data_IF_097861527426
#
_entry.id   IF_097861527426
#
_cell.length_a   1.000
_cell.length_b   1.000
_cell.length_c   1.000
_cell.angle_alpha   90.00
_cell.angle_beta   90.00
_cell.angle_gamma   90.00
#
_symmetry.space_group_name_H-M   'P 1'
#
loop_
_entity.id
_entity.type
_entity.pdbx_description
1 polymer ?
#
# COMPACT_ATOMS: atom_id res chain seq x y z
N UNK A 1 19.83 1.34 -0.02
CA UNK A 1 21.12 1.79 -0.37
C UNK A 1 21.95 1.47 -0.16
N UNK A 2 22.72 0.60 0.97
CA UNK A 2 24.09 -0.06 1.44
C UNK A 2 23.84 -1.28 0.44
N UNK A 3 22.93 -2.12 0.16
CA UNK A 3 23.34 -3.04 -0.78
C UNK A 3 22.73 -3.19 -2.03
N UNK A 4 22.59 -1.97 -2.56
CA UNK A 4 23.26 -1.22 -3.92
C UNK A 4 24.79 -1.47 -4.44
N UNK A 5 25.45 -0.19 -3.31
CA UNK A 5 27.00 -0.32 -3.66
C UNK A 5 27.58 -1.28 -3.30
N UNK A 6 27.26 -2.47 -2.41
CA UNK A 6 27.93 -3.45 -1.90
C UNK A 6 27.76 -4.62 -2.41
N UNK A 7 28.49 -6.00 -2.96
CA UNK A 7 28.68 -7.02 -3.01
C UNK A 7 28.12 -6.73 -4.70
N UNK A 8 28.69 -6.33 -5.39
CA UNK A 8 28.80 -6.06 -7.07
C UNK A 8 30.03 -6.79 -7.59
N UNK A 9 29.52 -8.38 -8.29
CA UNK A 9 30.50 -9.16 -8.51
C UNK A 9 30.33 -9.17 -10.25
N UNK A 10 31.23 -9.72 -10.86
CA UNK A 10 31.31 -9.60 -12.28
C UNK A 10 30.15 -10.52 -13.14
N UNK A 11 29.43 -11.36 -12.11
CA UNK A 11 28.42 -12.09 -12.59
C UNK A 11 27.06 -11.66 -11.46
N UNK A 12 26.26 -11.39 -12.46
CA UNK A 12 24.92 -10.82 -12.44
C UNK A 12 24.11 -11.65 -11.33
N UNK A 13 23.69 -13.31 -11.71
CA UNK A 13 23.34 -14.09 -10.67
C UNK A 13 24.07 -14.02 -9.51
N UNK A 14 25.18 -13.71 -9.07
CA UNK A 14 26.00 -13.95 -7.94
C UNK A 14 26.16 -12.80 -7.42
N UNK A 15 26.10 -11.74 -7.71
CA UNK A 15 25.75 -10.15 -7.17
C UNK A 15 23.97 -10.40 -6.62
N UNK A 16 23.42 -10.80 -7.37
CA UNK A 16 21.71 -11.06 -7.14
C UNK A 16 21.83 -12.19 -5.67
N UNK A 17 22.22 -12.81 -6.03
CA UNK A 17 22.29 -14.12 -4.86
C UNK A 17 22.75 -13.41 -3.67
N UNK A 18 24.04 -12.76 -3.40
CA UNK A 18 24.97 -12.56 -2.41
C UNK A 18 24.04 -11.25 -1.95
N UNK A 19 23.32 -10.36 -2.75
CA UNK A 19 22.58 -9.51 -2.20
C UNK A 19 21.32 -9.97 -1.45
N UNK A 20 20.67 -10.51 -1.74
CA UNK A 20 19.19 -11.39 -1.65
C UNK A 20 20.01 -12.44 -0.56
N UNK A 21 20.79 -12.98 0.01
CA UNK A 21 21.36 -13.61 0.95
C UNK A 21 21.40 -12.34 2.32
N UNK A 22 22.43 -11.44 1.89
CA UNK A 22 22.57 -10.52 2.74
C UNK A 22 21.23 -9.81 3.71
N UNK A 23 20.70 -9.93 2.48
CA UNK A 23 18.68 -9.05 2.97
C UNK A 23 18.06 -9.69 3.78
N UNK A 24 18.24 -11.37 3.84
CA UNK A 24 17.09 -12.18 4.06
C UNK A 24 18.68 -12.52 5.37
N UNK A 25 19.25 -12.81 5.63
CA UNK A 25 19.95 -12.98 6.84
C UNK A 25 20.09 -11.71 7.65
N UNK A 26 20.32 -10.58 7.54
CA UNK A 26 20.38 -9.48 8.21
C UNK A 26 19.26 -8.32 8.35
N UNK A 27 18.81 -8.22 6.79
CA UNK A 27 18.04 -7.05 7.23
C UNK A 27 16.48 -7.56 7.52
N UNK A 28 15.90 -8.61 6.77
CA UNK A 28 14.95 -9.30 7.50
C UNK A 28 14.66 -9.42 8.68
N UNK A 29 15.56 -10.22 9.48
CA UNK A 29 15.39 -10.44 11.15
C UNK A 29 15.56 -8.78 11.65
N UNK A 30 16.83 -7.87 11.37
CA UNK A 30 16.81 -6.33 12.01
C UNK A 30 15.33 -6.20 11.88
N UNK A 31 15.10 -5.91 10.99
CA UNK A 31 13.52 -5.08 10.68
C UNK A 31 12.94 -5.85 11.82
N UNK A 32 12.30 -7.37 11.27
CA UNK A 32 11.28 -7.67 12.41
C UNK A 32 11.63 -7.65 13.61
N UNK A 33 12.86 -7.71 13.95
CA UNK A 33 13.32 -7.25 15.90
C UNK A 33 12.67 -5.94 16.14
N UNK A 34 13.65 -5.19 14.95
CA UNK A 34 12.51 -4.05 15.15
C UNK A 34 11.63 -3.96 15.50
N UNK A 35 10.53 -3.82 14.17
CA UNK A 35 9.16 -3.62 14.60
C UNK A 35 8.37 -4.59 15.75
N UNK A 36 8.73 -5.84 15.71
CA UNK A 36 8.26 -7.05 16.83
C UNK A 36 8.50 -6.02 18.56
N UNK A 37 10.18 -5.55 18.47
CA UNK A 37 10.81 -5.29 19.81
C UNK A 37 10.14 -3.77 20.21
N UNK A 38 9.68 -3.05 19.03
CA UNK A 38 9.04 -1.47 19.33
C UNK A 38 7.38 -2.02 19.87
N UNK A 39 7.08 -3.05 18.79
CA UNK A 39 5.22 -2.88 19.16
C UNK A 39 5.64 -3.42 20.97
N UNK A 40 6.39 -4.41 21.30
CA UNK A 40 6.09 -4.75 23.09
C UNK A 40 6.60 -3.94 23.33
N UNK A 41 7.60 -2.61 23.66
CA UNK A 41 7.78 -2.16 24.14
C UNK A 41 6.82 -0.99 24.25
N UNK A 42 6.21 -0.09 23.35
CA UNK A 42 5.25 0.32 23.58
C UNK A 42 3.57 -0.23 23.94
N UNK A 43 3.95 -1.73 23.90
CA UNK A 43 2.10 -2.21 24.20
C UNK A 43 2.56 -2.35 25.88
N UNK A 44 3.64 -2.26 26.62
CA UNK A 44 4.33 -2.09 27.79
C UNK A 44 4.49 -3.66 28.53
N UNK A 45 4.68 -4.55 27.16
CA UNK A 45 4.80 -6.02 27.29
C UNK A 45 5.84 -6.32 28.35
N UNK A 46 6.09 -7.34 29.15
CA UNK A 46 7.29 -7.85 29.86
C UNK A 46 8.24 -8.31 28.63
N UNK A 47 9.88 -8.12 28.83
CA UNK A 47 10.68 -8.23 27.69
C UNK A 47 10.80 -9.64 27.40
N UNK A 48 10.34 -10.92 28.36
CA UNK A 48 10.55 -12.44 27.90
C UNK A 48 9.05 -12.47 26.95
N UNK A 49 8.21 -11.89 27.11
CA UNK A 49 6.90 -12.23 26.02
C UNK A 49 7.24 -11.99 24.64
N UNK A 50 8.29 -10.43 24.41
CA UNK A 50 8.84 -9.71 23.37
C UNK A 50 9.49 -11.10 22.74
N UNK A 51 10.49 -11.01 23.48
CA UNK A 51 11.51 -11.96 23.13
C UNK A 51 11.01 -13.11 22.28
N UNK A 52 9.95 -13.96 22.78
CA UNK A 52 9.09 -14.97 22.20
C UNK A 52 8.55 -15.05 21.23
N UNK A 53 7.51 -13.59 20.74
CA UNK A 53 7.27 -12.97 19.63
C UNK A 53 8.44 -12.61 18.35
N UNK A 54 9.43 -12.56 19.22
CA UNK A 54 10.57 -12.08 18.23
C UNK A 54 11.06 -13.52 17.71
N UNK A 55 11.06 -14.69 18.23
CA UNK A 55 11.60 -16.08 18.21
C UNK A 55 10.47 -16.21 17.19
N UNK A 56 8.94 -16.59 17.42
CA UNK A 56 8.15 -16.94 16.82
C UNK A 56 8.27 -16.65 15.06
N UNK A 57 8.31 -15.30 15.47
CA UNK A 57 7.72 -14.68 14.19
C UNK A 57 8.97 -14.69 13.70
N UNK A 58 10.18 -14.58 13.36
CA UNK A 58 11.26 -14.63 12.94
C UNK A 58 11.25 -16.36 12.57
N UNK A 59 11.01 -17.44 13.06
CA UNK A 59 11.11 -18.67 12.64
C UNK A 59 10.15 -19.38 11.70
N UNK A 60 9.06 -18.02 11.88
CA UNK A 60 7.97 -18.85 11.41
C UNK A 60 7.87 -18.03 9.40
N UNK A 61 8.86 -16.85 9.43
CA UNK A 61 9.12 -15.37 8.20
C UNK A 61 10.48 -16.40 6.95
N UNK A 62 11.31 -16.86 7.89
CA UNK A 62 12.59 -17.51 7.58
C UNK A 62 12.33 -18.40 6.16
N UNK A 63 11.47 -19.34 6.78
CA UNK A 63 11.16 -20.59 5.39
C UNK A 63 10.00 -19.70 4.61
N UNK A 64 8.98 -18.91 4.84
CA UNK A 64 8.22 -18.59 3.99
C UNK A 64 8.55 -17.62 3.04
N UNK A 65 10.05 -16.90 3.39
CA UNK A 65 10.83 -15.74 2.78
C UNK A 65 11.49 -16.60 1.76
N UNK A 66 11.68 -17.66 1.90
CA UNK A 66 13.23 -18.16 1.73
C UNK A 66 12.05 -19.28 0.02
N UNK A 67 10.68 -19.20 0.08
CA UNK A 67 10.00 -19.47 -0.80
C UNK A 67 9.66 -19.57 -1.55
N UNK A 68 8.93 -17.66 -1.58
CA UNK A 68 8.24 -17.07 -2.07
C UNK A 68 9.18 -16.18 -2.62
N UNK A 69 10.25 -15.65 -2.22
CA UNK A 69 10.95 -15.03 -3.04
C UNK A 69 11.85 -14.85 -4.65
N UNK A 70 12.26 -16.21 -4.38
CA UNK A 70 12.59 -16.58 -5.81
C UNK A 70 11.29 -16.74 -6.81
N UNK A 71 10.31 -16.65 -6.42
CA UNK A 71 9.04 -16.63 -7.34
C UNK A 71 8.40 -15.44 -7.69
N UNK A 72 8.43 -14.59 -6.80
CA UNK A 72 7.97 -13.23 -7.25
C UNK A 72 9.30 -12.56 -7.52
N UNK A 73 10.42 -12.21 -7.64
CA UNK A 73 11.55 -11.76 -8.56
C UNK A 73 12.13 -12.62 -9.91
N UNK A 74 11.82 -13.88 -9.88
CA UNK A 74 11.99 -14.63 -11.12
C UNK A 74 10.91 -14.63 -11.63
N UNK A 75 9.51 -14.10 -11.28
CA UNK A 75 8.45 -14.24 -12.58
C UNK A 75 8.60 -13.78 -13.53
N UNK A 76 9.74 -12.48 -13.51
CA UNK A 76 9.33 -11.25 -14.52
C UNK A 76 11.24 -11.45 -15.38
N UNK A 77 11.92 -12.11 -14.65
CA UNK A 77 13.46 -12.23 -14.90
C UNK A 77 13.66 -12.70 -16.31
N UNK A 78 14.10 -11.28 -16.81
CA UNK A 78 14.56 -11.54 -18.60
C UNK A 78 13.60 -11.47 -19.13
N UNK A 79 12.59 -11.47 -18.70
CA UNK A 79 10.84 -10.94 -19.31
C UNK A 79 10.28 -9.66 -19.29
N UNK A 80 9.15 -9.15 -20.32
CA UNK A 80 9.22 -7.57 -20.06
C UNK A 80 8.13 -7.54 -18.57
N UNK A 81 8.50 -7.19 -18.06
CA UNK A 81 7.96 -6.31 -16.79
C UNK A 81 7.24 -5.00 -16.71
N UNK A 82 7.23 -4.34 -17.75
CA UNK A 82 6.53 -2.47 -18.01
C UNK A 82 5.46 -3.21 -17.55
N UNK A 83 4.61 -3.47 -18.11
CA UNK A 83 3.01 -3.67 -17.60
C UNK A 83 3.04 -4.12 -16.10
N UNK A 84 3.33 -4.88 -15.20
CA UNK A 84 2.95 -4.86 -13.70
C UNK A 84 3.90 -3.75 -12.90
N UNK A 85 5.23 -3.63 -13.63
CA UNK A 85 5.94 -2.01 -12.95
C UNK A 85 5.05 -0.97 -12.93
N UNK A 86 4.34 -0.43 -13.93
CA UNK A 86 3.69 0.50 -14.67
C UNK A 86 2.50 0.76 -13.66
N UNK A 87 2.00 -0.55 -13.68
CA UNK A 87 0.35 -0.82 -12.83
C UNK A 87 0.87 -0.18 -11.15
N UNK A 88 2.34 -1.10 -10.31
CA UNK A 88 2.07 -0.90 -9.39
C UNK A 88 3.13 0.68 -8.95
N UNK A 89 3.61 1.17 -9.48
CA UNK A 89 4.82 2.54 -9.48
C UNK A 89 4.32 3.55 -10.24
N UNK A 90 5.15 4.82 -10.14
CA UNK A 90 5.11 5.81 -11.16
C UNK A 90 6.95 5.72 -12.21
N UNK A 91 6.19 6.14 -13.37
CA UNK A 91 7.16 6.08 -14.21
C UNK A 91 8.29 6.30 -14.10
N UNK A 92 8.58 7.40 -13.10
CA UNK A 92 9.41 8.24 -12.88
C UNK A 92 10.50 7.54 -12.09
N UNK A 93 10.39 6.56 -10.70
CA UNK A 93 11.02 5.82 -10.01
C UNK A 93 11.80 5.13 -10.65
N UNK A 94 12.40 4.58 -11.51
CA UNK A 94 13.29 4.08 -12.17
C UNK A 94 14.50 5.00 -12.63
N UNK A 95 13.76 6.48 -13.43
CA UNK A 95 15.33 7.73 -13.49
C UNK A 95 15.30 8.13 -12.01
N UNK A 96 14.45 8.02 -10.62
CA UNK A 96 15.50 8.60 -10.09
C UNK A 96 16.01 8.05 -9.23
N UNK A 97 15.75 6.64 -8.75
CA UNK A 97 15.91 5.43 -7.96
C UNK A 97 17.08 4.61 -8.58
N UNK A 98 17.05 4.53 -9.92
CA UNK A 98 18.53 3.67 -10.55
C UNK A 98 19.48 4.03 -11.00
N UNK A 99 20.68 3.76 -10.92
CA UNK A 99 21.88 5.17 -11.23
C UNK A 99 22.04 4.68 -13.01
N UNK A 100 22.72 5.32 -13.67
CA UNK A 100 22.51 5.43 -14.88
C UNK A 100 23.48 4.05 -15.38
N UNK A 101 24.66 3.48 -14.12
CA UNK A 101 25.21 2.70 -14.96
C UNK A 101 24.00 1.47 -15.17
N UNK A 102 23.12 1.05 -14.35
CA UNK A 102 21.85 0.07 -14.97
C UNK A 102 20.92 0.09 -16.07
N UNK A 103 21.42 1.56 -16.57
CA UNK A 103 20.75 1.31 -17.99
C UNK A 103 21.28 0.77 -18.75
N UNK A 104 21.15 -0.33 -19.65
CA UNK A 104 21.83 -1.22 -20.63
C UNK A 104 21.55 -0.30 -21.39
N UNK A 105 20.30 0.33 -21.99
CA UNK A 105 20.21 0.70 -23.34
C UNK A 105 18.50 0.42 -24.14
N UNK A 106 18.38 1.00 -25.10
CA UNK A 106 17.20 0.94 -26.00
C UNK A 106 16.71 -0.63 -26.15
N UNK A 107 15.89 -1.37 -25.76
CA UNK A 107 15.48 -2.66 -26.36
C UNK A 107 14.76 -2.50 -27.74
N UNK A 108 14.79 -3.37 -28.68
CA UNK A 108 13.99 -3.91 -29.85
C UNK A 108 12.49 -4.37 -29.48
N UNK A 109 11.90 -3.65 -29.72
CA UNK A 109 9.94 -3.71 -29.78
C UNK A 109 9.37 -5.40 -30.37
N UNK A 110 10.96 -5.59 -31.26
CA UNK A 110 10.26 -7.54 -31.96
C UNK A 110 10.69 -8.03 -31.41
N UNK A 111 11.77 -7.80 -30.62
CA UNK A 111 12.40 -9.17 -29.45
C UNK A 111 11.65 -9.33 -27.93
N UNK A 112 10.61 -8.29 -27.58
CA UNK A 112 9.81 -8.62 -26.50
C UNK A 112 8.43 -9.42 -27.01
N UNK A 113 8.24 -9.44 -28.44
CA UNK A 113 6.67 -10.41 -28.73
C UNK A 113 6.86 -11.62 -28.97
N UNK A 114 8.01 -12.27 -28.71
CA UNK A 114 8.38 -13.79 -28.86
C UNK A 114 8.68 -14.69 -27.76
N UNK A 115 8.51 -14.55 -26.56
CA UNK A 115 8.21 -15.30 -25.62
C UNK A 115 7.08 -15.57 -25.16
N UNK A 116 6.97 -17.09 -24.52
CA UNK A 116 5.34 -17.80 -24.11
C UNK A 116 5.04 -16.84 -22.45
N UNK A 117 3.98 -16.39 -22.75
CA UNK A 117 3.06 -15.87 -21.99
C UNK A 117 2.96 -17.23 -20.47
N UNK A 118 3.77 -17.20 -19.84
CA UNK A 118 3.67 -18.26 -18.58
C UNK A 118 2.39 -17.76 -17.69
N UNK A 119 1.30 -18.95 -18.14
CA UNK A 119 -0.14 -18.57 -17.42
C UNK A 119 0.00 -18.94 -16.34
N UNK A 120 0.80 -17.45 -15.22
CA UNK A 120 0.81 -17.60 -13.62
C UNK A 120 -0.80 -17.43 -13.96
N UNK A 121 -1.51 -17.93 -13.48
CA UNK A 121 -2.79 -18.08 -12.56
C UNK A 121 -3.33 -16.63 -13.17
N UNK A 122 -3.92 -16.46 -14.01
CA UNK A 122 -5.39 -16.64 -14.55
C UNK A 122 -6.11 -17.04 -13.41
N UNK A 123 -6.23 -16.68 -12.17
CA UNK A 123 -7.36 -17.16 -11.51
C UNK A 123 -8.29 -16.02 -11.97
N UNK A 124 -8.71 -16.05 -13.00
CA UNK A 124 -10.18 -16.10 -13.85
C UNK A 124 -10.15 -14.69 -12.76
N UNK A 125 -11.01 -14.26 -13.58
CA UNK A 125 -12.44 -13.52 -13.10
C UNK A 125 -13.50 -14.00 -13.52
N UNK A 126 -13.18 -15.23 -12.17
CA UNK A 126 -14.15 -15.81 -11.89
C UNK A 126 -15.08 -15.39 -11.67
N UNK A 127 -16.07 -15.28 -12.56
CA UNK A 127 -17.57 -15.28 -12.08
C UNK A 127 -18.14 -14.10 -11.31
N UNK A 128 -17.49 -12.77 -11.23
CA UNK A 128 -18.38 -11.45 -10.89
C UNK A 128 -19.13 -11.16 -12.25
N UNK A 129 -20.13 -11.60 -12.87
CA UNK A 129 -20.27 -10.07 -13.83
C UNK A 129 -20.25 -8.75 -13.53
N UNK A 130 -19.76 -7.73 -14.53
CA UNK A 130 -19.53 -6.57 -13.74
C UNK A 130 -20.97 -5.81 -12.72
N UNK A 131 -21.04 -5.91 -11.48
CA UNK A 131 -21.52 -5.60 -9.77
C UNK A 131 -21.64 -3.91 -10.58
N UNK A 132 -22.71 -3.57 -10.98
CA UNK A 132 -22.92 -2.42 -11.65
C UNK A 132 -22.60 -1.22 -11.07
N UNK A 133 -21.76 -0.50 -11.31
CA UNK A 133 -21.57 0.28 -9.81
C UNK A 133 -22.83 1.07 -10.23
N UNK A 134 -22.91 1.45 -8.87
CA UNK A 134 -24.23 1.79 -8.32
C UNK A 134 -24.04 3.04 -8.65
N UNK A 135 -24.66 3.88 -9.37
CA UNK A 135 -24.62 5.76 -9.66
C UNK A 135 -24.67 6.53 -8.37
N UNK A 136 -24.23 7.35 -8.43
CA UNK A 136 -23.07 7.87 -7.49
C UNK A 136 -24.22 8.68 -6.58
N UNK A 137 -25.89 9.03 -7.26
CA UNK A 137 -26.83 9.53 -6.62
C UNK A 137 -27.02 8.74 -5.66
N UNK A 138 -27.09 7.67 -5.66
CA UNK A 138 -27.63 6.51 -5.29
C UNK A 138 -26.32 5.86 -3.57
N UNK A 139 -25.05 6.61 -3.66
CA UNK A 139 -24.42 6.03 -2.67
C UNK A 139 -24.89 7.53 -1.48
N UNK A 140 -25.65 7.23 -0.32
CA UNK A 140 -26.11 7.67 0.77
C UNK A 140 -25.04 7.99 1.86
N UNK A 141 -23.89 7.11 1.81
CA UNK A 141 -22.72 7.17 2.90
C UNK A 141 -21.47 6.69 2.93
N UNK A 142 -20.36 6.81 3.29
CA UNK A 142 -18.95 6.02 3.39
C UNK A 142 -19.24 4.82 3.36
N UNK A 143 -19.83 3.99 3.94
CA UNK A 143 -20.07 2.64 3.97
C UNK A 143 -20.98 1.72 2.77
N UNK A 144 -22.06 2.49 2.36
CA UNK A 144 -22.22 2.56 0.91
C UNK A 144 -21.17 2.49 -0.46
N UNK A 145 -20.14 3.51 0.09
CA UNK A 145 -19.31 3.60 -0.66
C UNK A 145 -17.94 2.43 -0.44
N UNK A 146 -18.27 1.63 0.29
CA UNK A 146 -16.88 0.53 1.15
C UNK A 146 -17.99 -0.11 -0.05
N UNK A 147 -18.95 -0.73 0.44
CA UNK A 147 -19.90 -1.64 0.01
C UNK A 147 -19.42 -1.69 -1.68
N UNK A 148 -20.02 -0.80 -1.97
CA UNK A 148 -19.50 -0.64 -3.49
C UNK A 148 -18.41 -0.96 -4.34
N UNK A 149 -17.36 -0.98 -3.42
CA UNK A 149 -15.27 -1.12 -3.51
C UNK A 149 -15.72 -2.75 -3.37
N UNK A 150 -16.27 -3.35 -2.25
CA UNK A 150 -15.74 -4.35 -1.91
C UNK A 150 -16.28 -5.31 -3.32
N UNK A 151 -17.58 -4.67 -3.58
CA UNK A 151 -17.88 -5.50 -5.17
C UNK A 151 -17.25 -4.92 -6.63
N UNK A 152 -16.44 -4.56 -6.66
CA UNK A 152 -15.98 -4.09 -7.73
C UNK A 152 -14.48 -4.36 -7.84
N UNK A 153 -14.04 -4.04 -6.54
CA UNK A 153 -12.27 -3.82 -6.71
C UNK A 153 -11.76 -5.90 -6.48
N UNK A 154 -11.05 -5.48 -7.74
CA UNK A 154 -9.97 -7.05 -7.16
C UNK A 154 -9.85 -7.26 -5.40
N UNK A 155 -10.23 -8.70 -5.05
CA UNK A 155 -10.00 -9.43 -3.63
C UNK A 155 -8.69 -8.85 -3.65
N UNK A 156 -7.74 -8.43 -4.30
CA UNK A 156 -5.95 -8.58 -4.04
C UNK A 156 -5.95 -6.65 -3.64
N UNK A 157 -6.48 -6.05 -4.16
CA UNK A 157 -7.11 -4.34 -4.04
C UNK A 157 -8.06 -4.18 -2.69
N UNK A 158 -9.08 -4.99 -2.57
CA UNK A 158 -9.92 -4.37 -1.47
C UNK A 158 -9.01 -5.32 -0.57
N UNK A 159 -8.00 -6.54 -0.39
CA UNK A 159 -7.69 -6.66 1.28
C UNK A 159 -6.64 -6.00 1.41
N UNK A 160 -5.84 -5.49 0.41
CA UNK A 160 -4.65 -3.90 0.96
C UNK A 160 -5.67 -3.23 1.53
N UNK A 161 -6.46 -2.46 0.84
CA UNK A 161 -7.06 -0.86 1.25
C UNK A 161 -7.79 -1.15 2.83
N UNK A 162 -8.84 -2.87 2.82
CA UNK A 162 -9.26 -2.79 4.01
C UNK A 162 -8.76 -3.13 5.40
N UNK A 163 -7.76 -4.04 5.62
CA UNK A 163 -6.73 -4.52 6.45
C UNK A 163 -6.33 -3.84 7.32
N UNK A 164 -6.09 -4.14 8.47
CA UNK A 164 -4.89 -3.38 9.84
C UNK A 164 -3.73 -4.13 9.97
N UNK A 165 -3.15 -3.71 11.08
CA UNK A 165 -2.35 -5.03 11.68
C UNK A 165 -2.82 -6.57 12.42
N UNK A 166 -2.36 -7.60 11.83
CA UNK A 166 -2.58 -8.54 12.53
C UNK A 166 -4.37 -8.86 12.38
N UNK A 167 -5.04 -8.68 14.00
CA UNK A 167 -6.05 -9.44 13.85
C UNK A 167 -7.25 -8.21 13.44
N UNK A 168 -6.72 -7.28 13.18
CA UNK A 168 -7.37 -5.86 12.78
C UNK A 168 -8.22 -5.04 14.52
N UNK A 169 -8.05 -5.53 15.60
CA UNK A 169 -8.74 -4.97 16.36
C UNK A 169 -8.50 -3.55 17.12
N UNK A 170 -7.47 -2.84 16.12
CA UNK A 170 -7.20 -1.47 16.64
C UNK A 170 -8.20 -0.52 15.35
N UNK A 171 -7.69 -1.37 14.19
CA UNK A 171 -8.88 -0.42 12.80
C UNK A 171 -10.16 -0.41 13.56
N UNK A 172 -10.75 -1.49 14.33
CA UNK A 172 -12.21 -2.02 14.43
C UNK A 172 -12.28 -0.86 16.10
N UNK A 173 -11.73 -0.84 16.75
CA UNK A 173 -11.86 0.35 17.67
C UNK A 173 -11.63 1.67 17.40
N UNK A 174 -10.88 1.95 16.53
CA UNK A 174 -10.96 3.32 16.46
C UNK A 174 -12.56 3.46 15.54
N UNK A 175 -12.91 2.67 14.65
CA UNK A 175 -14.38 3.15 14.20
C UNK A 175 -15.55 2.85 15.50
N UNK A 176 -15.36 2.20 16.44
CA UNK A 176 -16.09 1.75 17.56
C UNK A 176 -15.82 2.88 18.66
N UNK A 177 -15.32 3.43 18.80
CA UNK A 177 -14.94 4.67 19.73
C UNK A 177 -15.68 5.91 19.60
N UNK A 178 -16.01 6.27 18.07
CA UNK A 178 -16.78 7.55 18.04
C UNK A 178 -18.12 7.18 18.55
N UNK A 179 -18.81 5.74 18.07
CA UNK A 179 -20.15 5.77 19.08
C UNK A 179 -19.92 5.85 20.50
N UNK A 180 -19.25 6.40 21.43
CA UNK A 180 -19.11 6.10 22.53
C UNK A 180 -19.16 7.56 22.94
N UNK A 181 -19.21 8.71 22.02
CA UNK A 181 -18.84 10.01 22.35
C UNK A 181 -20.80 10.51 22.05
N UNK A 182 -21.12 11.21 22.67
CA UNK A 182 -22.44 11.16 22.71
C UNK A 182 -22.36 12.94 22.57
N UNK A 183 -23.22 13.47 21.64
CA UNK A 183 -23.01 15.21 21.30
C UNK A 183 -24.51 15.61 22.59
N UNK A 184 -24.27 16.40 22.80
CA UNK A 184 -24.94 17.37 23.53
C UNK A 184 -25.79 18.73 23.04
N UNK A 185 -26.94 18.17 22.21
CA UNK A 185 -27.01 19.86 21.54
C UNK A 185 -27.58 20.64 22.20
N UNK A 186 -27.18 22.27 21.78
CA UNK A 186 -27.88 23.27 22.57
C UNK A 186 -29.07 23.56 21.83
N UNK A 187 -30.29 23.75 22.49
CA UNK A 187 -31.74 24.11 22.23
C UNK A 187 -31.59 25.31 21.96
N UNK A 188 -32.78 26.02 20.76
CA UNK A 188 -32.97 27.50 21.27
C UNK A 188 -31.58 28.42 20.46
N UNK A 189 -31.05 27.87 19.67
CA UNK A 189 -30.05 28.50 19.01
C UNK A 189 -30.20 29.18 17.49
N UNK A 190 -29.74 30.29 17.05
CA UNK A 190 -29.98 30.20 15.85
C UNK A 190 -29.01 29.84 14.90
N UNK A 191 -29.08 28.99 14.02
CA UNK A 191 -28.80 28.10 13.40
C UNK A 191 -28.74 28.22 11.95
N UNK A 192 -29.68 29.37 11.25
CA UNK A 192 -29.46 30.17 10.18
C UNK A 192 -28.74 29.86 9.05
N UNK A 193 -27.36 30.48 9.96
CA UNK A 193 -26.42 30.19 9.13
C UNK A 193 -25.16 29.63 9.58
N UNK A 194 -24.71 28.61 9.38
CA UNK A 194 -23.41 28.22 10.09
C UNK A 194 -22.55 27.76 9.00
N UNK A 195 -21.79 27.49 9.73
CA UNK A 195 -20.06 27.44 8.13
C UNK A 195 -19.12 26.20 9.66
N UNK A 196 -18.58 25.32 8.47
CA UNK A 196 -17.57 24.54 8.55
C UNK A 196 -16.24 24.62 8.20
N UNK A 197 -16.02 25.58 7.68
CA UNK A 197 -15.07 26.63 6.69
C UNK A 197 -14.03 26.52 8.47
N UNK A 198 -12.65 26.08 8.16
CA UNK A 198 -11.92 26.14 9.35
C UNK A 198 -10.24 26.34 8.79
N UNK A 199 -9.38 26.36 9.43
CA UNK A 199 -7.41 26.76 9.16
C UNK A 199 -6.96 25.57 9.43
N UNK A 200 -6.06 24.51 9.02
CA UNK A 200 -5.43 23.43 9.20
C UNK A 200 -4.07 23.90 8.47
N UNK A 201 -2.98 23.87 9.51
CA UNK A 201 -1.62 24.26 9.51
C UNK A 201 -1.40 25.38 8.31
N UNK A 202 -2.43 26.75 8.86
CA UNK A 202 -2.27 27.86 8.05
C UNK A 202 -3.04 27.94 6.54
N UNK A 203 -3.22 26.54 6.11
CA UNK A 203 -4.44 26.66 5.03
C UNK A 203 -5.43 27.31 5.59
N UNK A 204 -6.37 27.67 4.27
CA UNK A 204 -7.97 27.66 4.98
C UNK A 204 -8.59 26.28 3.99
N UNK A 205 -9.59 25.55 4.52
CA UNK A 205 -10.48 25.02 4.25
C UNK A 205 -12.16 25.08 4.60
N UNK A 206 -13.14 24.89 2.97
CA UNK A 206 -13.89 24.64 3.38
C UNK A 206 -14.71 23.70 4.55
N UNK A 207 -14.22 22.36 4.46
CA UNK A 207 -14.68 21.47 5.87
C UNK A 207 -13.51 21.23 6.55
N UNK A 208 -13.91 20.55 7.99
CA UNK A 208 -12.49 20.56 8.88
C UNK A 208 -12.45 18.83 8.91
N UNK A 209 -11.96 18.46 7.67
CA UNK A 209 -11.94 17.53 6.82
C UNK A 209 -10.36 17.47 6.39
N UNK A 210 -9.78 16.11 5.75
CA UNK A 210 -8.42 16.52 4.60
C UNK A 210 -8.26 14.62 4.42
N UNK A 211 -7.73 14.40 2.71
CA UNK A 211 -7.59 13.44 2.68
C UNK A 211 -5.99 12.92 2.78
N UNK A 212 -5.34 11.91 4.27
CA UNK A 212 -4.60 11.49 4.56
C UNK A 212 -3.55 10.93 3.51
N UNK A 213 -2.08 10.95 3.78
CA UNK A 213 -1.73 10.15 2.60
C UNK A 213 -1.29 8.65 2.11
N UNK A 214 -1.68 8.19 1.60
CA UNK A 214 -2.44 6.53 1.35
C UNK A 214 -1.47 6.38 0.54
N UNK A 215 -1.06 4.94 0.58
CA UNK A 215 -0.11 4.57 -0.22
C UNK A 215 -0.43 3.88 -1.40
N UNK A 216 0.15 3.25 -2.49
CA UNK A 216 -0.68 2.40 -3.70
C UNK A 216 -2.06 3.20 -3.94
N UNK A 217 -2.59 4.28 -4.03
CA UNK A 217 -3.78 4.22 -4.23
C UNK A 217 -4.22 3.94 -5.75
N UNK A 218 -3.11 3.30 -6.94
CA UNK A 218 -3.39 3.14 -8.10
C UNK A 218 -4.34 1.58 -8.17
N UNK A 219 -4.39 1.27 -6.99
CA UNK A 219 -5.68 -0.55 -6.08
C UNK A 219 -5.88 -0.11 -6.52
N UNK A 220 -6.73 1.40 -5.74
CA UNK A 220 -8.17 1.48 -6.18
C UNK A 220 -9.25 2.06 -7.43
N UNK A 221 -7.82 2.51 -7.99
CA UNK A 221 -8.41 3.24 -9.78
C UNK A 221 -7.25 3.57 -10.03
N UNK A 222 -7.28 3.25 -11.60
CA UNK A 222 -6.29 3.81 -12.66
C UNK A 222 -5.12 4.90 -12.40
N UNK A 223 -6.27 6.00 -12.01
CA UNK A 223 -5.31 7.18 -12.18
C UNK A 223 -4.73 7.42 -10.56
N UNK A 224 -5.04 6.71 -9.76
CA UNK A 224 -4.44 6.96 -8.28
C UNK A 224 -4.81 8.12 -7.43
N UNK A 225 -3.18 8.65 -7.51
CA UNK A 225 -3.35 9.96 -6.15
C UNK A 225 -3.99 11.12 -7.45
N UNK A 226 -3.87 11.34 -8.28
CA UNK A 226 -4.75 12.42 -8.85
C UNK A 226 -6.08 12.74 -9.05
N UNK A 227 -7.00 11.39 -9.35
CA UNK A 227 -7.86 11.92 -8.72
C UNK A 227 -8.53 11.83 -7.40
N UNK A 228 -7.63 12.07 -5.89
CA UNK A 228 -7.43 12.49 -4.75
C UNK A 228 -7.57 14.12 -4.87
N UNK A 229 -6.13 14.10 -5.53
CA UNK A 229 -6.00 15.98 -5.96
C UNK A 229 -7.09 16.43 -6.41
N UNK A 230 -7.85 15.47 -7.54
CA UNK A 230 -8.52 16.84 -7.97
C UNK A 230 -10.10 16.43 -7.23
N UNK A 231 -10.75 15.24 -6.49
CA UNK A 231 -11.47 15.41 -5.88
C UNK A 231 -11.06 16.50 -4.47
N UNK A 232 -9.71 16.67 -3.71
CA UNK A 232 -9.66 17.62 -2.62
C UNK A 232 -9.74 19.03 -3.16
N UNK A 233 -9.42 19.24 -4.03
CA UNK A 233 -9.39 20.85 -4.72
C UNK A 233 -10.89 21.13 -5.29
N UNK A 234 -11.84 20.16 -5.45
CA UNK A 234 -13.11 20.63 -5.60
C UNK A 234 -13.75 20.39 -4.65
N UNK A 235 -13.82 19.89 -3.67
CA UNK A 235 -14.63 19.82 -1.91
C UNK A 235 -13.65 20.95 -1.05
N UNK A 236 -13.30 22.15 -1.48
CA UNK A 236 -12.02 22.68 -0.68
C UNK A 236 -11.52 22.36 0.54
N UNK A 237 -10.67 21.25 0.35
CA UNK A 237 -9.84 20.49 1.51
C UNK A 237 -8.59 20.44 0.98
N UNK A 238 -7.57 19.31 1.97
CA UNK A 238 -6.33 19.06 1.83
C UNK A 238 -5.90 18.15 1.19
N UNK A 239 -5.35 17.40 0.09
CA UNK A 239 -4.49 16.15 0.10
C UNK A 239 -3.49 16.05 0.46
N UNK A 240 -3.13 15.32 1.34
CA UNK A 240 -1.49 15.03 1.78
C UNK A 240 -0.81 13.82 0.95
N UNK A 241 0.21 14.18 0.35
CA UNK A 241 0.60 13.08 -0.79
C UNK A 241 1.57 11.72 0.46
N UNK A 242 1.01 10.81 -0.07
CA UNK A 242 2.21 9.76 0.26
C UNK A 242 3.67 10.12 -0.11
N UNK A 243 4.71 9.15 0.38
CA UNK A 243 6.23 9.48 -0.22
C UNK A 243 6.36 8.07 -0.66
N UNK A 244 6.77 8.53 -2.40
CA UNK A 244 6.57 7.51 -3.37
C UNK A 244 7.64 6.56 -3.24
#
# INVERSE_FOLDING_TARGET
MFLGHCFNYESAPLSTGVKALVNQAIYTPLVNVYFFGAHAFLSGENVATASKRIETGVALNIPRSILYWPLVIYQFAGSDASSACNEARGPSLIRKSLESKFHVGSLDPEAVAKKPTLSGDNQSTEGKQPDQKPELDSIINLDDSQNAASKTLSRKAMAFISSGSNDNMTRDANRSFLNRIRLRPQVMRDVCNVTTSTTIFGCELELPVYIPPTGATKTGGSEGELTLARAAAAGGIIHCFATP
#
